data_IF_214436159293
#
_entry.id   IF_214436159293
#
_cell.length_a   1.000
_cell.length_b   1.000
_cell.length_c   1.000
_cell.angle_alpha   90.00
_cell.angle_beta   90.00
_cell.angle_gamma   90.00
#
_symmetry.space_group_name_H-M   'P 1'
#
loop_
_entity.id
_entity.type
_entity.pdbx_description
1 polymer ?
#
# COMPACT_ATOMS: atom_id res chain seq x y z
N UNK A 1 -0.25 16.77 24.67
CA UNK A 1 -0.64 17.22 23.57
C UNK A 1 0.18 16.52 22.33
N UNK A 2 1.32 16.54 22.66
CA UNK A 2 1.81 15.61 21.10
C UNK A 2 1.08 14.21 20.80
N UNK A 3 0.69 13.26 21.68
CA UNK A 3 0.44 12.07 21.33
C UNK A 3 -1.11 12.04 20.70
N UNK A 4 -1.66 13.27 21.53
CA UNK A 4 -3.95 13.40 20.91
C UNK A 4 -3.44 13.81 19.92
N UNK A 5 -2.88 14.92 19.12
CA UNK A 5 -2.99 15.74 18.09
C UNK A 5 -2.44 14.50 17.01
N UNK A 6 -1.36 13.31 17.35
CA UNK A 6 -1.33 12.14 16.65
C UNK A 6 -2.50 11.05 16.57
N UNK A 7 -3.65 10.86 17.48
CA UNK A 7 -4.81 9.96 17.70
C UNK A 7 -5.26 10.52 16.63
N UNK A 8 -5.93 12.04 16.58
CA UNK A 8 -6.84 12.80 16.06
C UNK A 8 -6.63 12.67 14.52
N UNK A 9 -5.12 13.04 14.18
CA UNK A 9 -4.79 12.47 12.62
C UNK A 9 -4.92 11.25 11.93
N UNK A 10 -4.65 10.43 12.82
CA UNK A 10 -5.28 9.25 12.32
C UNK A 10 -6.40 8.79 12.17
N UNK A 11 -7.34 9.04 13.55
CA UNK A 11 -9.04 9.04 12.85
C UNK A 11 -9.06 9.85 12.01
N UNK A 12 -8.52 11.37 11.46
CA UNK A 12 -9.51 12.07 10.44
C UNK A 12 -8.92 11.25 9.13
N UNK A 13 -7.93 10.46 9.49
CA UNK A 13 -6.93 9.85 8.37
C UNK A 13 -8.24 8.13 8.00
N UNK A 14 -8.20 7.79 8.54
CA UNK A 14 -9.00 6.49 8.06
C UNK A 14 -10.70 7.31 7.53
N UNK A 15 -11.49 7.79 8.44
CA UNK A 15 -12.43 8.75 7.96
C UNK A 15 -12.26 8.75 6.61
N UNK A 16 -11.26 9.85 6.11
CA UNK A 16 -11.14 9.96 4.33
C UNK A 16 -10.47 8.91 3.90
N UNK A 17 -9.86 8.03 3.90
CA UNK A 17 -9.99 6.73 3.06
C UNK A 17 -11.07 6.08 3.49
N UNK A 18 -11.80 6.23 4.48
CA UNK A 18 -13.44 5.43 4.33
C UNK A 18 -13.98 5.67 3.14
N UNK A 19 -14.03 7.43 2.85
CA UNK A 19 -14.81 8.09 2.24
C UNK A 19 -14.82 8.12 0.75
N UNK A 20 -12.95 8.11 0.40
CA UNK A 20 -12.91 7.89 -0.89
C UNK A 20 -13.26 6.52 -1.09
N UNK A 21 -12.86 5.34 -0.64
CA UNK A 21 -13.58 3.89 -0.52
C UNK A 21 -14.72 3.94 -1.07
N UNK A 22 -15.76 4.65 -0.03
CA UNK A 22 -17.15 4.77 -1.00
C UNK A 22 -17.56 5.13 -1.67
N UNK A 23 -17.09 6.60 -1.94
CA UNK A 23 -17.44 7.29 -3.26
C UNK A 23 -16.85 5.82 -4.51
N UNK A 24 -15.70 5.37 -3.95
CA UNK A 24 -15.18 4.62 -5.41
C UNK A 24 -16.12 3.39 -5.94
N UNK A 25 -16.44 2.76 -4.37
CA UNK A 25 -17.61 1.60 -4.64
C UNK A 25 -18.68 1.93 -5.02
N UNK A 26 -20.14 2.82 -4.55
CA UNK A 26 -21.11 3.50 -4.73
C UNK A 26 -21.22 3.97 -6.11
N UNK A 27 -19.89 4.43 -7.06
CA UNK A 27 -20.08 5.11 -8.52
C UNK A 27 -19.42 4.35 -9.15
N UNK A 28 -19.34 3.21 -8.61
CA UNK A 28 -18.21 2.15 -10.15
C UNK A 28 -18.59 0.84 -9.73
N UNK A 29 -18.88 0.68 -8.44
CA UNK A 29 -18.47 -1.05 -8.44
C UNK A 29 -20.01 -1.54 -8.13
N UNK A 30 -21.01 -0.96 -7.20
CA UNK A 30 -22.19 -1.29 -7.11
C UNK A 30 -23.26 -1.63 -8.23
N UNK A 31 -22.96 -0.23 -9.06
CA UNK A 31 -23.77 -0.50 -10.10
C UNK A 31 -23.11 -1.29 -11.43
N UNK A 32 -22.82 -1.43 -11.50
CA UNK A 32 -22.52 -2.72 -12.22
C UNK A 32 -21.87 -4.36 -11.55
N UNK A 33 -22.98 -4.10 -10.38
CA UNK A 33 -22.69 -5.60 -9.75
C UNK A 33 -21.05 -6.35 -9.41
N UNK A 34 -20.42 -5.27 -9.08
CA UNK A 34 -18.73 -6.31 -8.96
C UNK A 34 -18.56 -5.97 -7.13
N UNK A 35 -18.77 -7.12 -7.32
CA UNK A 35 -17.99 -7.10 -5.48
C UNK A 35 -16.12 -7.39 -5.94
N UNK A 36 -15.60 -6.76 -4.58
CA UNK A 36 -14.52 -6.20 -4.03
C UNK A 36 -13.83 -7.87 -3.56
N UNK A 37 -14.50 -9.05 -3.82
CA UNK A 37 -13.64 -10.01 -3.27
C UNK A 37 -13.65 -10.19 -1.72
N UNK A 38 -13.11 -10.47 -1.05
CA UNK A 38 -12.91 -10.49 0.61
C UNK A 38 -13.80 -11.81 0.78
N UNK A 39 -13.85 -11.32 2.47
CA UNK A 39 -15.29 -12.30 3.35
C UNK A 39 -16.85 -12.05 3.12
N UNK A 40 -17.08 -11.35 2.26
CA UNK A 40 -18.29 -11.11 1.67
C UNK A 40 -18.42 -12.05 0.61
N UNK A 41 -17.46 -12.01 0.35
CA UNK A 41 -17.62 -13.06 -1.32
C UNK A 41 -17.70 -14.25 -0.68
N UNK A 42 -16.88 -14.74 0.29
CA UNK A 42 -17.06 -15.65 0.33
C UNK A 42 -18.46 -15.79 1.09
N UNK A 43 -18.50 -15.27 2.12
CA UNK A 43 -20.41 -15.53 2.78
C UNK A 43 -21.63 -15.26 1.22
N UNK A 44 -21.01 -14.67 0.29
CA UNK A 44 -22.21 -14.84 -0.61
C UNK A 44 -22.16 -16.03 -1.50
N UNK A 45 -21.20 -16.90 -1.49
CA UNK A 45 -20.74 -18.17 -1.80
C UNK A 45 -21.64 -19.09 -0.80
N UNK A 46 -21.40 -19.29 0.07
CA UNK A 46 -21.83 -19.77 1.30
C UNK A 46 -23.06 -19.70 1.26
N UNK A 47 -23.44 -18.61 1.61
CA UNK A 47 -25.18 -18.77 1.44
C UNK A 47 -26.13 -19.18 0.38
N UNK A 48 -25.66 -18.93 -1.47
CA UNK A 48 -25.94 -19.76 -2.39
C UNK A 48 -25.44 -21.04 -2.27
N UNK A 49 -24.81 -21.73 -1.48
CA UNK A 49 -24.26 -23.39 -1.79
C UNK A 49 -25.15 -23.31 -0.40
N UNK A 50 -25.69 -23.25 0.53
CA UNK A 50 -26.11 -23.63 1.54
C UNK A 50 -27.93 -23.39 1.68
N UNK A 51 -27.96 -22.37 1.22
CA UNK A 51 -29.35 -21.71 0.76
C UNK A 51 -30.30 -21.38 2.48
N UNK A 52 -29.06 -21.01 3.27
CA UNK A 52 -29.15 -20.19 4.70
C UNK A 52 -28.83 -19.19 4.90
N UNK A 53 -29.39 -18.28 5.50
CA UNK A 53 -28.85 -16.64 6.08
C UNK A 53 -29.26 -16.03 5.27
N UNK A 54 -28.34 -14.64 5.33
CA UNK A 54 -28.27 -13.67 4.83
C UNK A 54 -26.48 -13.52 4.69
N UNK A 55 -25.90 -12.47 3.21
CA UNK A 55 -24.43 -12.44 3.36
C UNK A 55 -24.10 -11.59 4.39
N UNK A 56 -25.28 -10.48 4.93
CA UNK A 56 -24.56 -9.75 5.96
C UNK A 56 -24.30 -10.09 7.17
N UNK A 57 -25.59 -11.67 7.12
CA UNK A 57 -24.74 -11.69 8.67
C UNK A 57 -23.94 -13.23 8.76
N UNK A 58 -23.77 -13.75 8.03
CA UNK A 58 -22.75 -14.82 7.31
C UNK A 58 -21.43 -13.99 7.68
N UNK A 59 -21.12 -12.64 6.54
CA UNK A 59 -20.10 -12.19 6.95
C UNK A 59 -19.68 -11.44 8.31
N UNK A 60 -20.93 -11.12 8.81
CA UNK A 60 -20.88 -10.57 10.40
C UNK A 60 -20.06 -12.02 11.38
N UNK A 61 -21.05 -13.41 11.44
CA UNK A 61 -20.68 -14.73 11.72
C UNK A 61 -18.85 -14.12 11.49
N UNK A 62 -18.32 -14.86 10.96
CA UNK A 62 -17.20 -15.07 10.42
C UNK A 62 -16.22 -13.92 10.74
N UNK A 63 -16.40 -12.75 10.98
CA UNK A 63 -16.20 -11.33 11.29
C UNK A 63 -15.64 -11.35 12.77
N UNK A 64 -16.46 -11.94 13.89
CA UNK A 64 -16.20 -11.86 15.03
C UNK A 64 -15.47 -12.68 15.61
N UNK A 65 -14.47 -14.20 14.66
CA UNK A 65 -13.48 -14.73 15.18
C UNK A 65 -12.19 -14.05 14.56
N UNK A 66 -12.16 -13.43 13.71
CA UNK A 66 -11.41 -12.95 13.21
C UNK A 66 -10.86 -11.55 14.00
N UNK A 67 -12.22 -10.66 14.33
CA UNK A 67 -11.65 -9.33 15.27
C UNK A 67 -10.89 -9.73 16.73
N UNK A 68 -11.93 -11.08 16.84
CA UNK A 68 -10.89 -11.65 18.53
C UNK A 68 -9.92 -12.00 18.34
N UNK A 69 -9.11 -12.71 17.50
CA UNK A 69 -7.49 -13.19 17.21
C UNK A 69 -7.17 -11.54 16.80
N UNK A 70 -7.40 -11.05 15.83
CA UNK A 70 -6.81 -9.56 15.75
C UNK A 70 -6.50 -8.99 16.59
N UNK A 71 -7.86 -8.57 17.76
CA UNK A 71 -7.17 -8.28 18.91
C UNK A 71 -6.53 -8.66 19.84
N UNK A 72 -6.40 -10.06 20.10
CA UNK A 72 -5.49 -10.98 21.06
C UNK A 72 -3.85 -10.69 20.48
N UNK A 73 -3.62 -10.78 18.92
CA UNK A 73 -2.55 -11.36 18.65
C UNK A 73 -1.89 -9.89 18.09
N UNK A 74 -2.60 -8.65 17.63
CA UNK A 74 -1.87 -7.61 17.06
C UNK A 74 -2.20 -6.01 17.81
N UNK A 75 -3.04 -6.55 19.15
CA UNK A 75 -2.89 -5.17 20.41
C UNK A 75 -4.91 -4.83 20.49
N UNK A 76 -4.77 -4.01 21.49
CA UNK A 76 -5.99 -3.31 21.37
C UNK A 76 -6.33 -2.15 20.66
N UNK A 77 -5.20 -1.42 20.28
CA UNK A 77 -4.88 -0.19 19.00
C UNK A 77 -5.25 -0.65 17.91
N UNK A 78 -4.97 -1.99 17.06
CA UNK A 78 -5.46 -2.19 16.33
C UNK A 78 -7.10 -2.37 16.02
N UNK A 79 -7.46 -3.33 17.23
CA UNK A 79 -8.73 -3.68 17.45
C UNK A 79 -9.54 -2.28 17.08
N UNK A 80 -9.17 -1.27 17.91
CA UNK A 80 -9.73 -0.15 17.87
C UNK A 80 -10.63 0.75 16.61
N UNK A 81 -8.71 1.38 15.95
CA UNK A 81 -8.73 1.40 14.81
C UNK A 81 -9.33 0.79 13.99
N UNK A 82 -9.23 -0.65 13.84
CA UNK A 82 -10.10 -1.21 12.69
C UNK A 82 -11.67 -1.39 12.81
N UNK A 83 -12.02 -1.33 14.17
CA UNK A 83 -13.46 -1.52 14.57
C UNK A 83 -13.96 0.37 13.88
N UNK A 84 -13.04 1.19 13.95
CA UNK A 84 -13.70 2.88 13.29
C UNK A 84 -13.26 2.63 11.95
N UNK A 85 -12.54 1.83 11.40
CA UNK A 85 -12.34 1.37 9.75
C UNK A 85 -13.59 0.80 9.43
N UNK A 86 -14.01 -0.09 9.68
CA UNK A 86 -15.14 -0.88 9.56
C UNK A 86 -16.50 0.38 9.63
N UNK A 87 -16.51 0.55 10.55
CA UNK A 87 -17.74 1.63 10.63
C UNK A 87 -18.09 2.82 9.84
N UNK A 88 -17.18 3.23 9.84
CA UNK A 88 -16.65 4.49 8.62
C UNK A 88 -16.86 3.88 7.28
N UNK A 89 -15.95 2.89 7.33
CA UNK A 89 -16.72 2.34 5.68
C UNK A 89 -18.25 1.85 5.79
N UNK A 90 -18.65 1.04 6.24
CA UNK A 90 -20.38 1.34 6.11
C UNK A 90 -20.72 2.52 6.42
N UNK A 91 -20.62 3.09 7.09
CA UNK A 91 -21.51 4.87 7.25
C UNK A 91 -21.00 5.17 5.86
N UNK A 92 -20.05 5.14 5.48
CA UNK A 92 -19.18 6.17 4.10
C UNK A 92 -20.34 5.44 2.89
N UNK A 93 -20.16 4.23 2.59
CA UNK A 93 -21.01 3.39 1.56
C UNK A 93 -22.38 3.99 1.57
N UNK A 94 -23.20 3.69 2.90
CA UNK A 94 -24.69 4.36 3.03
C UNK A 94 -25.03 5.41 2.89
N UNK A 95 -23.72 6.34 3.50
CA UNK A 95 -24.02 7.64 3.14
C UNK A 95 -24.02 8.26 1.72
N UNK A 96 -23.24 7.33 0.96
CA UNK A 96 -23.00 7.92 -0.69
C UNK A 96 -23.51 7.25 -1.24
N UNK A 97 -24.67 7.10 -0.98
CA UNK A 97 -25.47 6.17 -2.42
C UNK A 97 -26.61 7.35 -3.11
N UNK A 98 -26.20 9.23 -2.75
CA UNK A 98 -26.91 9.35 -3.07
C UNK A 98 -26.02 10.10 -4.73
N UNK A 99 -24.65 9.72 -4.74
CA UNK A 99 -23.86 10.37 -5.98
C UNK A 99 -24.18 9.42 -7.19
N UNK A 100 -24.24 10.41 -8.28
CA UNK A 100 -24.63 10.11 -9.61
C UNK A 100 -23.59 9.27 -9.71
N UNK A 101 -24.54 7.92 -10.61
CA UNK A 101 -24.41 6.74 -11.15
C UNK A 101 -23.60 7.12 -12.45
N UNK A 102 -21.75 7.60 -12.94
CA UNK A 102 -21.64 7.27 -14.06
C UNK A 102 -22.11 5.89 -15.08
N UNK A 103 -22.59 6.51 -16.12
CA UNK A 103 -23.15 5.96 -17.57
C UNK A 103 -21.72 5.48 -18.21
N UNK A 104 -20.90 4.37 -18.08
CA UNK A 104 -19.49 3.95 -18.67
C UNK A 104 -19.63 2.47 -18.99
N UNK A 105 -18.88 2.03 -19.48
CA UNK A 105 -18.26 0.46 -19.43
C UNK A 105 -17.82 -0.50 -18.53
N UNK A 106 -17.82 -1.42 -18.13
CA UNK A 106 -17.93 -2.38 -17.03
C UNK A 106 -16.30 -2.16 -17.01
N UNK A 107 -15.46 -2.37 -17.90
CA UNK A 107 -13.86 -2.41 -17.92
C UNK A 107 -13.41 -1.13 -17.34
N UNK A 108 -14.26 0.18 -17.53
CA UNK A 108 -13.70 1.70 -16.88
C UNK A 108 -14.18 1.74 -15.81
N UNK A 109 -15.77 1.42 -15.24
CA UNK A 109 -15.91 1.34 -13.90
C UNK A 109 -15.34 0.60 -12.87
N UNK A 110 -14.48 -0.81 -13.48
CA UNK A 110 -13.47 -1.62 -13.01
C UNK A 110 -11.94 -1.08 -12.58
N UNK A 111 -11.79 -0.05 -13.48
CA UNK A 111 -10.36 0.26 -13.39
C UNK A 111 -10.27 1.74 -12.51
N UNK A 112 -11.96 2.99 -12.31
CA UNK A 112 -11.50 3.79 -11.60
C UNK A 112 -12.11 3.19 -10.38
N UNK A 113 -12.74 2.08 -9.75
CA UNK A 113 -13.46 1.74 -8.84
C UNK A 113 -11.98 0.98 -7.97
N UNK A 114 -11.99 0.10 -8.85
CA UNK A 114 -10.46 -0.04 -8.33
C UNK A 114 -9.24 0.84 -7.54
N UNK A 115 -9.21 1.09 -8.62
CA UNK A 115 -8.22 2.82 -8.31
C UNK A 115 -8.36 3.47 -7.13
N UNK A 116 -10.23 4.15 -6.51
CA UNK A 116 -10.47 4.77 -5.64
C UNK A 116 -10.71 4.00 -4.68
N UNK A 117 -11.06 2.51 -4.89
CA UNK A 117 -11.13 1.59 -3.49
C UNK A 117 -9.74 1.15 -3.27
N UNK A 118 -8.87 1.59 -3.73
CA UNK A 118 -7.63 0.97 -3.42
C UNK A 118 -6.81 2.05 -2.65
N UNK A 119 -6.57 3.48 -3.57
CA UNK A 119 -6.69 4.73 -2.37
C UNK A 119 -7.40 4.69 -0.97
N UNK A 120 -8.60 4.24 -1.22
CA UNK A 120 -9.27 4.76 0.39
C UNK A 120 -8.65 3.64 1.01
N UNK A 121 -8.52 2.41 0.95
CA UNK A 121 -8.03 1.26 1.43
C UNK A 121 -6.66 1.34 2.29
N UNK A 122 -6.07 1.69 1.14
CA UNK A 122 -4.42 2.06 1.36
C UNK A 122 -3.74 2.59 2.37
N UNK A 123 -5.10 4.09 2.66
CA UNK A 123 -4.66 5.15 3.15
C UNK A 123 -5.12 5.02 4.56
N UNK A 124 -6.34 3.99 4.63
CA UNK A 124 -6.33 2.99 5.80
C UNK A 124 -5.56 2.16 6.86
N UNK A 125 -5.03 1.37 5.75
CA UNK A 125 -3.82 0.51 5.93
C UNK A 125 -2.39 1.13 6.36
N UNK A 126 -2.15 2.32 6.00
CA UNK A 126 -1.36 3.22 6.76
C UNK A 126 -0.90 3.62 7.52
N UNK A 127 -2.64 3.84 8.66
CA UNK A 127 -3.00 3.92 10.16
C UNK A 127 -2.58 2.45 11.07
N UNK A 128 -2.61 1.83 9.96
CA UNK A 128 -2.14 -0.04 11.17
C UNK A 128 -3.90 -0.27 11.16
N UNK A 129 -4.77 0.18 10.69
CA UNK A 129 -5.82 -0.32 10.86
C UNK A 129 -6.39 -0.84 9.56
N UNK A 130 -7.52 -1.82 9.55
CA UNK A 130 -8.07 -2.11 8.40
C UNK A 130 -9.52 -2.22 8.64
N UNK A 131 -10.75 -2.55 7.56
CA UNK A 131 -11.70 -2.38 7.66
C UNK A 131 -12.33 -3.38 7.83
N UNK A 132 -11.77 -4.35 8.56
CA UNK A 132 -12.36 -5.66 8.67
C UNK A 132 -12.35 -7.22 7.82
N UNK A 133 -13.12 -8.05 8.07
CA UNK A 133 -13.25 -8.66 6.76
C UNK A 133 -11.78 -9.84 6.47
N UNK A 134 -11.74 -10.02 5.27
CA UNK A 134 -10.45 -10.81 4.54
C UNK A 134 -9.32 -9.74 5.37
N UNK A 135 -9.01 -8.53 5.33
CA UNK A 135 -8.28 -7.55 5.62
C UNK A 135 -7.46 -8.10 6.99
N UNK A 136 -8.16 -8.54 8.41
CA UNK A 136 -7.59 -9.17 9.43
C UNK A 136 -6.66 -10.56 8.73
N UNK A 137 -6.89 -11.52 7.82
CA UNK A 137 -6.54 -12.50 7.28
C UNK A 137 -5.42 -12.20 6.61
N UNK A 138 -5.46 -11.13 5.72
CA UNK A 138 -4.58 -10.32 4.83
C UNK A 138 -3.35 -10.04 6.00
N UNK A 139 -3.82 -9.24 7.06
CA UNK A 139 -2.61 -8.77 8.09
C UNK A 139 -1.48 -10.19 8.50
N UNK A 140 -2.46 -10.92 9.17
CA UNK A 140 -2.00 -12.33 9.61
C UNK A 140 -0.87 -13.10 8.60
N UNK A 141 -1.39 -12.65 7.28
CA UNK A 141 -0.62 -13.62 6.34
C UNK A 141 0.79 -12.90 5.97
N UNK A 142 0.53 -11.36 6.29
CA UNK A 142 1.70 -10.14 6.39
C UNK A 142 2.73 -10.46 7.16
N UNK A 143 2.20 -11.25 8.33
CA UNK A 143 2.92 -11.32 9.67
C UNK A 143 3.99 -12.63 9.33
N UNK A 144 3.12 -13.78 8.78
CA UNK A 144 3.90 -14.69 8.26
C UNK A 144 5.01 -14.69 7.10
N UNK A 145 4.97 -13.61 6.43
CA UNK A 145 5.32 -13.41 4.55
C UNK A 145 5.52 -12.13 4.86
N UNK A 146 6.91 -11.36 5.70
CA UNK A 146 6.58 -9.85 5.92
C UNK A 146 7.12 -9.06 4.61
N UNK A 147 7.97 -10.10 3.93
CA UNK A 147 8.96 -9.63 2.45
C UNK A 147 7.91 -9.34 1.43
N UNK A 148 6.62 -9.75 1.28
CA UNK A 148 5.49 -9.81 0.83
C UNK A 148 4.24 -8.59 0.89
N UNK A 149 4.08 -7.68 -0.48
CA UNK A 149 3.64 -6.79 -0.17
C UNK A 149 2.21 -6.88 -0.22
N UNK A 150 1.37 -5.74 0.89
CA UNK A 150 0.36 -6.59 1.84
C UNK A 150 -0.95 -6.55 0.74
N UNK A 151 -0.62 -5.37 -0.30
CA UNK A 151 -1.79 -5.02 -1.26
C UNK A 151 -1.76 -6.69 -2.18
N UNK A 152 -0.41 -7.00 -2.66
CA UNK A 152 -0.39 -7.74 -3.74
C UNK A 152 -0.93 -9.58 -2.64
N UNK A 153 -0.80 -9.40 -1.46
CA UNK A 153 -1.06 -10.78 -0.54
C UNK A 153 -3.20 -10.46 -0.34
N UNK A 154 -3.39 -9.29 -0.25
CA UNK A 154 -4.73 -8.79 -0.73
C UNK A 154 -5.26 -9.40 -2.20
N UNK A 155 -4.82 -9.41 -3.35
CA UNK A 155 -5.07 -9.37 -4.10
C UNK A 155 -5.25 -11.01 -4.86
N UNK A 156 -3.98 -11.49 -4.17
CA UNK A 156 -4.15 -13.08 -3.99
C UNK A 156 -5.44 -13.89 -3.62
N UNK A 157 -5.49 -13.32 -2.51
CA UNK A 157 -6.91 -13.68 -1.89
C UNK A 157 -8.37 -13.37 -2.32
N UNK A 158 -8.24 -12.18 -2.81
CA UNK A 158 -9.65 -11.86 -3.44
C UNK A 158 -9.95 -12.24 -4.70
N UNK A 159 -8.52 -12.16 -5.26
CA UNK A 159 -8.63 -13.34 -7.18
C UNK A 159 -9.24 -14.74 -6.64
N UNK A 160 -8.87 -15.45 -5.67
CA UNK A 160 -9.35 -16.67 -5.65
C UNK A 160 -10.59 -16.44 -4.96
N UNK A 161 -11.48 -15.74 -3.87
CA UNK A 161 -12.78 -15.65 -3.75
C UNK A 161 -13.61 -15.05 -4.86
N UNK A 162 -12.82 -14.09 -6.12
CA UNK A 162 -13.86 -13.97 -7.39
C UNK A 162 -13.92 -15.12 -8.49
N UNK A 163 -12.96 -16.04 -8.31
CA UNK A 163 -12.84 -17.21 -9.15
C UNK A 163 -13.90 -18.08 -8.83
N UNK A 164 -13.88 -18.15 -7.47
CA UNK A 164 -14.27 -19.29 -6.91
C UNK A 164 -16.23 -18.81 -6.93
N UNK A 165 -16.55 -17.16 -6.62
CA UNK A 165 -17.86 -16.34 -7.06
C UNK A 165 -18.05 -16.88 -8.38
N UNK A 166 -17.49 -16.66 -9.33
CA UNK A 166 -17.77 -16.99 -10.93
C UNK A 166 -17.93 -18.34 -11.27
N UNK A 167 -17.11 -19.19 -10.42
CA UNK A 167 -17.67 -20.37 -10.48
C UNK A 167 -19.35 -21.00 -9.97
N UNK A 168 -19.50 -20.60 -8.92
CA UNK A 168 -20.45 -20.79 -7.92
C UNK A 168 -21.84 -20.37 -8.64
N UNK A 169 -21.42 -18.70 -9.63
CA UNK A 169 -22.62 -18.14 -10.12
C UNK A 169 -23.00 -18.51 -11.69
N UNK A 170 -21.92 -19.22 -12.54
CA UNK A 170 -21.85 -19.36 -13.76
C UNK A 170 -21.97 -17.91 -14.51
N UNK A 171 -21.49 -16.95 -14.04
CA UNK A 171 -21.04 -15.49 -14.78
C UNK A 171 -19.91 -15.44 -14.51
N UNK A 172 -19.03 -16.10 -15.78
CA UNK A 172 -17.57 -15.37 -15.67
C UNK A 172 -17.41 -14.11 -16.13
N UNK A 173 -18.22 -13.65 -16.73
CA UNK A 173 -17.37 -12.17 -17.78
C UNK A 173 -18.12 -11.20 -16.31
N UNK A 174 -18.57 -11.35 -15.02
CA UNK A 174 -18.68 -9.87 -14.31
C UNK A 174 -17.35 -10.63 -13.29
N UNK A 175 -17.35 -11.89 -13.08
CA UNK A 175 -15.88 -12.59 -12.43
C UNK A 175 -14.42 -11.74 -13.00
N UNK A 176 -14.48 -11.83 -14.50
CA UNK A 176 -13.17 -11.26 -15.01
C UNK A 176 -12.77 -9.41 -14.77
N UNK A 177 -14.51 -8.87 -14.60
CA UNK A 177 -14.55 -7.58 -14.36
C UNK A 177 -14.32 -7.65 -12.87
N UNK A 178 -14.51 -7.94 -11.83
CA UNK A 178 -14.11 -7.67 -10.70
C UNK A 178 -12.33 -8.12 -10.24
N UNK A 179 -12.14 -9.11 -11.27
CA UNK A 179 -10.81 -9.97 -11.05
C UNK A 179 -10.08 -8.19 -11.48
N UNK A 180 -10.13 -7.79 -12.53
CA UNK A 180 -10.07 -6.26 -12.67
C UNK A 180 -9.78 -5.74 -12.28
N UNK A 181 -11.05 -5.54 -11.28
CA UNK A 181 -11.15 -4.03 -10.47
C UNK A 181 -10.16 -4.82 -8.84
N UNK A 182 -10.45 -5.61 -8.22
CA UNK A 182 -9.38 -6.24 -7.16
C UNK A 182 -7.70 -6.20 -7.33
N UNK A 183 -7.43 -6.75 -8.39
CA UNK A 183 -6.10 -6.39 -8.99
C UNK A 183 -5.49 -4.84 -8.83
N UNK A 184 -6.23 -3.87 -9.65
CA UNK A 184 -5.91 -2.67 -9.68
C UNK A 184 -6.25 -1.96 -8.08
N UNK A 185 -7.08 -2.52 -7.55
CA UNK A 185 -7.21 -1.39 -6.35
C UNK A 185 -6.31 -2.70 -5.37
N UNK A 186 -5.46 -3.88 -5.14
CA UNK A 186 -4.36 -4.19 -4.82
C UNK A 186 -2.71 -3.75 -5.12
N UNK A 187 -2.82 -3.19 -6.80
CA UNK A 187 -1.65 -2.81 -6.80
C UNK A 187 -1.75 -0.70 -6.49
N UNK A 188 -2.80 -0.50 -6.49
CA UNK A 188 -2.87 1.00 -5.69
C UNK A 188 -2.78 0.97 -4.38
N UNK A 189 -3.47 -0.23 -3.48
CA UNK A 189 -3.06 -0.10 -2.01
C UNK A 189 -1.65 0.03 -1.74
N UNK A 190 -0.83 -1.53 -2.47
CA UNK A 190 0.82 -1.09 -2.26
C UNK A 190 1.29 0.20 -2.60
N UNK A 191 0.92 0.55 -4.05
CA UNK A 191 1.59 1.79 -3.88
C UNK A 191 1.02 3.20 -3.11
N UNK A 192 -0.07 3.17 -2.26
CA UNK A 192 -0.08 3.83 -1.35
C UNK A 192 0.77 3.46 -0.20
N UNK A 193 0.84 2.15 0.44
CA UNK A 193 0.90 1.82 1.82
C UNK A 193 2.58 1.57 1.76
N UNK A 194 3.20 1.78 0.88
CA UNK A 194 4.61 1.66 0.35
C UNK A 194 5.19 3.08 -0.12
N UNK A 195 4.32 3.89 -0.41
CA UNK A 195 4.62 5.47 -0.33
C UNK A 195 5.64 5.06 -1.40
N UNK A 196 5.73 5.06 -2.50
CA UNK A 196 6.99 5.33 -3.57
C UNK A 196 8.32 5.50 -2.38
N UNK A 197 8.63 4.99 -1.55
CA UNK A 197 9.82 5.02 -0.87
C UNK A 197 10.71 4.35 -1.45
N UNK A 198 11.10 4.64 -2.66
CA UNK A 198 12.23 4.21 -3.92
C UNK A 198 13.42 5.44 -2.78
N UNK A 199 14.01 4.96 -2.18
CA UNK A 199 15.29 5.01 -1.54
C UNK A 199 16.53 5.18 -3.13
N UNK A 200 16.90 5.70 -3.34
CA UNK A 200 18.44 5.59 -4.27
C UNK A 200 18.92 5.18 -4.00
N UNK A 201 20.16 4.27 -4.03
CA UNK A 201 21.34 4.11 -3.62
C UNK A 201 22.66 5.18 -5.13
N UNK A 202 23.44 5.55 -4.61
CA UNK A 202 24.11 6.15 -5.75
C UNK A 202 25.43 5.91 -5.20
N UNK A 203 26.21 5.73 -6.42
CA UNK A 203 27.62 5.22 -6.14
C UNK A 203 28.40 6.55 -7.25
N UNK A 204 29.23 7.38 -6.89
CA UNK A 204 29.62 8.25 -8.06
C UNK A 204 31.45 7.94 -8.18
N UNK A 205 31.90 8.04 -9.09
CA UNK A 205 33.15 7.67 -8.98
C UNK A 205 33.81 9.22 -9.36
N UNK A 206 34.71 9.76 -9.12
CA UNK A 206 35.01 11.21 -9.42
C UNK A 206 36.07 11.49 -8.75
N UNK A 207 37.11 12.39 -9.28
CA UNK A 207 38.48 12.34 -8.71
C UNK A 207 38.74 13.80 -7.92
N UNK A 208 37.22 14.31 -7.92
CA UNK A 208 36.70 15.29 -6.62
C UNK A 208 36.08 14.48 -5.58
N UNK A 209 36.14 13.46 -5.32
CA UNK A 209 35.47 12.67 -4.04
C UNK A 209 35.18 13.13 -2.82
N UNK A 210 36.10 13.95 -2.55
CA UNK A 210 36.08 14.47 -1.45
C UNK A 210 35.02 15.75 -1.19
N UNK A 211 35.62 16.57 -2.19
CA UNK A 211 34.41 17.73 -2.58
C UNK A 211 32.81 17.57 -2.86
N UNK A 212 32.35 16.42 -3.50
CA UNK A 212 31.55 15.77 -3.71
C UNK A 212 30.71 15.91 -2.24
N UNK A 213 31.42 14.41 -1.19
CA UNK A 213 30.84 14.30 -0.64
C UNK A 213 30.48 15.12 0.33
N UNK A 214 31.21 16.17 0.90
CA UNK A 214 31.01 17.19 1.24
C UNK A 214 30.06 17.96 1.19
N UNK A 215 29.62 18.72 -0.05
CA UNK A 215 28.35 19.27 -0.84
C UNK A 215 27.31 17.85 -0.59
N UNK A 216 26.93 16.68 -0.24
CA UNK A 216 26.32 15.70 -0.47
C UNK A 216 25.96 16.16 1.42
N UNK A 217 26.78 16.08 2.10
CA UNK A 217 26.82 16.16 3.33
C UNK A 217 25.81 17.80 4.00
N UNK A 218 26.72 18.32 2.89
CA UNK A 218 25.98 20.12 3.66
C UNK A 218 24.61 20.36 2.91
N UNK A 219 25.20 20.03 1.82
CA UNK A 219 23.60 20.86 0.58
C UNK A 219 22.22 19.83 1.07
N UNK A 220 22.65 18.64 0.73
CA UNK A 220 21.57 17.12 0.96
C UNK A 220 20.84 16.96 2.16
N UNK A 221 22.07 17.08 3.36
CA UNK A 221 21.68 16.35 4.43
C UNK A 221 21.61 15.49 4.52
N UNK A 222 22.80 14.56 3.43
CA UNK A 222 22.86 13.37 3.62
C UNK A 222 24.20 13.19 3.87
N UNK A 223 24.09 11.68 5.09
CA UNK A 223 25.76 10.85 4.70
C UNK A 223 25.88 10.17 3.50
N UNK A 224 27.29 10.31 3.10
CA UNK A 224 28.00 9.83 2.62
C UNK A 224 29.23 8.84 2.73
N UNK A 225 29.29 7.59 2.29
CA UNK A 225 30.51 6.52 2.50
C UNK A 225 31.57 6.35 1.48
N UNK A 226 32.59 6.79 1.84
CA UNK A 226 33.86 6.49 0.99
C UNK A 226 34.28 4.91 0.74
N UNK A 227 34.37 4.14 -0.40
CA UNK A 227 34.75 2.73 -0.88
C UNK A 227 35.19 2.58 -1.37
N UNK A 228 36.81 2.36 -0.91
CA UNK A 228 38.22 2.42 -1.08
C UNK A 228 38.01 1.65 -2.78
N UNK A 229 38.60 1.76 -3.78
CA UNK A 229 38.79 1.19 -4.81
C UNK A 229 39.76 1.16 -5.90
N UNK A 230 40.24 0.49 -7.11
CA UNK A 230 41.60 0.87 -8.25
C UNK A 230 40.55 0.88 -9.27
N UNK A 231 41.47 1.64 -10.03
CA UNK A 231 41.01 1.81 -11.74
C UNK A 231 41.64 0.64 -12.26
N UNK A 232 40.64 0.00 -12.78
CA UNK A 232 41.26 -1.47 -13.51
C UNK A 232 42.12 -1.47 -14.82
N UNK A 233 42.19 0.06 -15.44
CA UNK A 233 42.60 0.47 -16.45
C UNK A 233 44.05 1.57 -16.08
N UNK A 234 43.58 2.69 -15.28
CA UNK A 234 44.67 3.73 -14.97
C UNK A 234 45.68 2.59 -13.82
N UNK A 235 45.26 1.62 -13.11
CA UNK A 235 45.92 1.39 -11.70
C UNK A 235 46.34 2.05 -10.50
N UNK A 236 44.90 3.29 -10.67
CA UNK A 236 45.14 4.44 -9.99
C UNK A 236 44.15 3.93 -8.48
N UNK A 237 44.78 4.34 -7.07
CA UNK A 237 43.68 4.11 -6.02
C UNK A 237 42.62 5.16 -6.18
N UNK A 238 41.65 4.89 -5.70
CA UNK A 238 40.29 5.67 -5.82
C UNK A 238 38.91 5.69 -4.75
N UNK A 239 38.30 6.32 -4.42
CA UNK A 239 37.01 6.41 -3.34
C UNK A 239 36.31 6.59 -4.34
N UNK A 240 35.18 5.87 -4.24
CA UNK A 240 33.61 5.63 -4.76
C UNK A 240 33.28 6.28 -3.59
N UNK A 241 32.10 7.23 -3.98
CA UNK A 241 31.23 7.58 -2.92
C UNK A 241 29.77 6.98 -2.89
N UNK A 242 29.45 6.42 -1.96
CA UNK A 242 28.60 5.77 -1.77
C UNK A 242 27.22 6.71 -1.01
N UNK A 243 26.18 6.72 -1.29
CA UNK A 243 25.03 7.74 -0.80
C UNK A 243 23.85 7.03 -0.79
N UNK A 244 22.77 7.22 -0.15
CA UNK A 244 21.79 7.08 -0.14
C UNK A 244 20.50 8.07 -0.06
N UNK A 245 19.92 8.03 -1.35
CA UNK A 245 19.01 9.49 -1.12
C UNK A 245 17.58 9.05 -1.15
N UNK A 246 16.71 10.15 -1.01
CA UNK A 246 15.11 9.76 -1.63
C UNK A 246 14.83 9.86 -2.98
N UNK A 247 14.25 9.36 -3.62
CA UNK A 247 13.71 9.39 -4.97
C UNK A 247 13.57 11.32 -4.95
N UNK A 248 12.86 11.92 -4.55
CA UNK A 248 12.47 13.11 -4.65
C UNK A 248 14.25 14.16 -4.66
N UNK A 249 15.14 13.94 -3.89
CA UNK A 249 16.50 14.39 -3.62
C UNK A 249 17.57 13.37 -4.98
N UNK A 250 16.86 13.22 -6.51
CA UNK A 250 17.84 12.33 -6.79
C UNK A 250 18.51 13.34 -7.98
N UNK A 251 17.35 14.36 -8.36
CA UNK A 251 17.67 15.53 -9.52
C UNK A 251 18.50 16.35 -8.91
N UNK A 252 18.36 16.82 -7.75
CA UNK A 252 19.23 17.47 -6.62
C UNK A 252 20.59 16.81 -6.95
N UNK A 253 20.79 15.84 -6.59
CA UNK A 253 22.12 15.42 -6.29
C UNK A 253 22.50 15.13 -7.11
N UNK A 254 22.27 14.62 -8.57
CA UNK A 254 23.00 14.55 -9.73
C UNK A 254 23.65 16.10 -10.05
N UNK A 255 22.43 17.26 -9.98
CA UNK A 255 22.95 18.60 -10.22
C UNK A 255 24.47 19.16 -9.57
N UNK A 256 24.45 18.66 -8.29
CA UNK A 256 25.39 18.98 -7.58
C UNK A 256 26.51 18.19 -7.76
N UNK A 257 26.15 17.03 -8.01
CA UNK A 257 27.87 16.08 -8.68
C UNK A 257 28.38 16.74 -9.47
N UNK A 258 27.53 16.74 -10.76
CA UNK A 258 27.89 17.39 -11.90
C UNK A 258 28.30 19.09 -11.68
N UNK A 259 27.92 19.36 -11.17
CA UNK A 259 28.85 21.38 -11.05
C UNK A 259 29.86 20.76 -10.32
N UNK A 260 30.06 19.65 -9.46
CA UNK A 260 31.11 19.84 -8.71
C UNK A 260 32.29 19.12 -9.45
N UNK A 261 32.07 18.22 -10.28
CA UNK A 261 32.87 17.50 -11.22
C UNK A 261 32.04 16.98 -12.67
N UNK A 262 32.22 17.79 -13.78
CA UNK A 262 31.31 17.30 -14.98
C UNK A 262 32.03 15.86 -15.28
N UNK A 263 33.20 15.49 -15.00
CA UNK A 263 33.26 14.11 -15.82
C UNK A 263 33.44 12.83 -14.81
N UNK A 264 32.66 13.03 -13.70
CA UNK A 264 32.07 12.25 -12.33
C UNK A 264 30.87 11.67 -12.87
N UNK A 265 31.30 10.30 -13.01
CA UNK A 265 30.40 9.16 -13.39
C UNK A 265 29.20 8.70 -12.10
N UNK A 266 28.14 8.36 -12.43
CA UNK A 266 27.17 8.41 -11.02
C UNK A 266 26.69 7.16 -11.77
N UNK A 267 26.32 6.29 -10.43
CA UNK A 267 25.61 4.85 -10.72
C UNK A 267 24.37 4.92 -9.88
N UNK A 268 22.53 4.77 -10.33
CA UNK A 268 21.86 4.85 -9.69
C UNK A 268 21.19 3.27 -9.42
N UNK A 269 21.04 3.11 -8.63
CA UNK A 269 20.57 1.96 -7.96
C UNK A 269 19.07 1.64 -7.24
N UNK A 270 18.30 1.18 -7.23
CA UNK A 270 17.05 0.73 -6.32
C UNK A 270 17.39 0.19 -5.09
N UNK A 271 17.13 1.05 -4.38
CA UNK A 271 16.87 0.54 -2.89
C UNK A 271 15.85 -0.02 -2.68
N UNK A 272 15.42 -1.15 -2.67
CA UNK A 272 14.28 -1.57 -2.04
C UNK A 272 13.27 -1.00 -0.22
N UNK A 273 14.70 -1.30 0.16
CA UNK A 273 14.25 -0.39 1.57
C UNK A 273 15.76 -0.16 2.01
N UNK A 274 15.88 1.49 2.61
CA UNK A 274 16.60 2.12 3.38
C UNK A 274 16.26 2.10 4.79
N UNK A 275 16.89 1.74 5.66
CA UNK A 275 16.43 1.94 7.11
C UNK A 275 17.33 2.79 7.79
N UNK A 276 17.24 3.68 8.88
CA UNK A 276 18.32 4.31 9.61
C UNK A 276 17.52 5.94 9.67
N UNK A 277 19.04 6.77 10.50
CA UNK A 277 18.07 8.26 10.79
C UNK A 277 18.45 9.00 9.01
N UNK A 278 17.15 9.80 9.21
CA UNK A 278 16.43 10.33 7.70
C UNK A 278 15.83 9.51 6.56
N UNK A 279 16.10 8.68 7.36
CA UNK A 279 14.74 7.28 6.22
C UNK A 279 13.82 6.59 7.10
N UNK A 280 13.68 5.67 6.96
CA UNK A 280 12.65 5.01 8.07
C UNK A 280 13.11 4.25 9.07
N UNK A 281 12.86 3.89 10.19
CA UNK A 281 13.19 3.39 11.63
C UNK A 281 12.84 2.10 11.25
N UNK A 282 13.11 0.84 11.85
CA UNK A 282 12.97 -0.13 11.76
C UNK A 282 11.76 -0.26 13.23
N UNK A 283 10.76 -0.81 12.71
CA UNK A 283 9.58 -1.09 13.68
C UNK A 283 8.98 -2.67 13.74
N UNK A 284 9.39 -3.45 14.60
CA UNK A 284 8.78 -4.63 14.34
C UNK A 284 7.17 -4.52 13.71
N UNK A 285 6.60 -3.50 14.49
CA UNK A 285 5.22 -3.40 13.85
C UNK A 285 4.63 -2.42 12.55
N UNK A 286 5.97 -2.17 12.36
CA UNK A 286 5.39 -1.36 10.77
C UNK A 286 5.26 -2.26 9.69
N UNK A 287 4.56 -1.83 8.97
CA UNK A 287 3.78 -2.92 7.42
C UNK A 287 4.69 -2.79 6.78
#
# INVERSE_FOLDING_TARGET
MKQTIRSLGTVVQILLGCAVFGVGFNMFMVPHNMNAGGLSGLAMILVHLLNFGTVGTLTMLINIPLFILGGKTLGKRFLLLSLLGMAGCSVSIDLLTFLPVPQIDPLVAALYGGTLCGLGLGTVFITGATTGGSDIIVRFLKRKWPNTAIGTINTCFDLAVVALTGLAFGDMSKALYCGIAVFIMGKVIDAVVYRFDYSKVVLIISKKYDLVAKRISEELGRGATFLHGEGTYSGESTKVVLTAVKRQQLAELKALVVEADPDAFIIVQEAHQVLGDGFSRYSKDAL
#
